data_IF_720217559334
#
_entry.id   IF_720217559334
#
_cell.length_a   1.000
_cell.length_b   1.000
_cell.length_c   1.000
_cell.angle_alpha   90.00
_cell.angle_beta   90.00
_cell.angle_gamma   90.00
#
_symmetry.space_group_name_H-M   'P 1'
#
loop_
_entity.id
_entity.type
_entity.pdbx_description
1 polymer ?
#
# COMPACT_ATOMS: atom_id res chain seq x y z
N UNK A 1 -32.29 17.08 5.83
CA UNK A 1 -30.59 17.12 5.97
C UNK A 1 -30.71 16.06 6.04
N UNK A 2 -29.66 16.14 4.42
CA UNK A 2 -28.65 14.91 4.89
C UNK A 2 -27.40 15.07 5.51
N UNK A 3 -26.72 13.95 6.37
CA UNK A 3 -25.29 14.05 6.80
C UNK A 3 -24.49 14.55 5.87
N UNK A 4 -24.33 14.44 4.65
CA UNK A 4 -23.17 15.23 3.49
C UNK A 4 -23.41 16.77 3.30
N UNK A 5 -24.60 17.20 4.29
CA UNK A 5 -25.09 18.63 3.87
C UNK A 5 -23.64 19.59 5.07
N UNK A 6 -23.11 18.96 6.03
CA UNK A 6 -22.50 19.32 7.22
C UNK A 6 -20.80 19.55 6.75
N UNK A 7 -20.43 18.41 5.75
CA UNK A 7 -19.12 17.97 5.75
C UNK A 7 -18.91 19.24 4.30
N UNK A 8 -17.69 20.17 4.77
CA UNK A 8 -17.25 20.76 2.94
C UNK A 8 -16.88 19.56 1.72
N UNK A 9 -17.65 20.09 0.68
CA UNK A 9 -17.34 19.05 -0.65
C UNK A 9 -16.20 18.81 -0.48
N UNK A 10 -14.92 19.57 -0.39
CA UNK A 10 -13.76 18.92 -0.61
C UNK A 10 -13.06 18.78 1.13
N UNK A 11 -12.81 17.76 1.35
CA UNK A 11 -11.99 16.84 2.20
C UNK A 11 -10.25 16.65 1.70
N UNK A 12 -8.92 16.35 2.65
CA UNK A 12 -8.34 16.26 2.42
C UNK A 12 -7.64 14.80 2.61
N UNK A 13 -7.38 13.83 1.31
CA UNK A 13 -6.70 12.93 1.64
C UNK A 13 -5.50 12.41 2.18
N UNK A 14 -5.86 11.38 3.17
CA UNK A 14 -4.79 11.46 4.76
C UNK A 14 -3.65 11.01 4.09
N UNK A 15 -3.36 10.30 3.12
CA UNK A 15 -2.08 9.90 2.81
C UNK A 15 -1.58 11.02 1.98
N UNK A 16 -1.90 11.32 0.43
CA UNK A 16 -1.05 12.43 -0.31
C UNK A 16 -1.41 13.88 -0.29
N UNK A 17 -2.46 14.53 0.97
CA UNK A 17 -2.80 15.55 1.93
C UNK A 17 -3.71 16.83 0.59
N UNK A 18 -3.37 15.98 -0.48
CA UNK A 18 -4.59 17.05 -1.46
C UNK A 18 -6.09 16.89 -1.22
N UNK A 19 -6.34 18.06 -1.62
CA UNK A 19 -7.94 18.47 -1.44
C UNK A 19 -8.61 17.85 -2.61
N UNK A 20 -9.60 16.83 -2.21
CA UNK A 20 -10.24 16.18 -3.27
C UNK A 20 -11.92 15.97 -3.07
N UNK A 21 -12.52 16.15 -3.85
CA UNK A 21 -13.72 15.79 -3.67
C UNK A 21 -14.27 14.53 -2.28
N UNK A 22 -14.99 14.94 -1.73
CA UNK A 22 -15.85 14.10 -0.52
C UNK A 22 -16.04 12.70 -0.87
N UNK A 23 -16.68 12.86 -2.67
CA UNK A 23 -17.17 11.43 -3.09
C UNK A 23 -16.23 10.58 -3.90
N UNK A 24 -15.08 10.82 -3.90
CA UNK A 24 -13.37 10.62 -4.84
C UNK A 24 -13.00 9.49 -3.25
N UNK A 25 -13.28 9.78 -2.03
CA UNK A 25 -12.83 9.75 -1.10
C UNK A 25 -13.34 8.13 -0.45
N UNK A 26 -12.46 7.29 -0.05
CA UNK A 26 -13.41 5.93 0.40
C UNK A 26 -13.38 6.34 1.79
N UNK A 27 -13.93 5.11 2.55
CA UNK A 27 -13.82 5.34 4.21
C UNK A 27 -12.81 5.62 5.00
N UNK A 28 -11.58 5.69 4.39
CA UNK A 28 -10.21 6.30 4.73
C UNK A 28 -9.70 7.41 4.49
N UNK A 29 -10.35 7.79 3.74
CA UNK A 29 -9.99 9.64 3.36
C UNK A 29 -9.20 9.14 2.18
N UNK A 30 -8.45 8.27 1.59
CA UNK A 30 -7.81 7.66 0.31
C UNK A 30 -9.07 7.67 -0.84
N UNK A 31 -7.92 9.14 -2.02
CA UNK A 31 -8.41 9.36 -3.19
C UNK A 31 -7.97 7.61 -3.77
N UNK A 32 -8.45 7.26 -5.21
CA UNK A 32 -8.14 6.45 -6.21
C UNK A 32 -6.91 5.91 -6.25
N UNK A 33 -5.95 7.07 -6.16
CA UNK A 33 -4.70 7.03 -6.54
C UNK A 33 -3.79 6.30 -5.85
N UNK A 34 -3.76 6.94 -4.87
CA UNK A 34 -3.37 5.67 -3.32
C UNK A 34 -3.42 4.76 -3.26
N UNK A 35 -5.06 4.55 -3.35
CA UNK A 35 -5.46 3.10 -3.12
C UNK A 35 -4.94 1.92 -3.83
N UNK A 36 -4.33 2.74 -5.64
CA UNK A 36 -4.11 1.97 -6.65
C UNK A 36 -2.64 1.22 -6.69
N UNK A 37 -1.76 2.71 -5.86
CA UNK A 37 -0.25 2.54 -5.59
C UNK A 37 -0.59 1.56 -4.12
N UNK A 38 -1.11 1.52 -3.11
CA UNK A 38 -1.28 0.60 -2.04
C UNK A 38 -1.81 -0.45 -2.53
N UNK A 39 -2.03 -1.09 -3.56
CA UNK A 39 -2.59 -2.69 -3.64
C UNK A 39 -0.96 -2.76 -4.83
N UNK A 40 -0.46 -1.94 -5.41
CA UNK A 40 0.31 -2.52 -6.63
C UNK A 40 1.90 -2.58 -5.25
N UNK A 41 1.80 -1.78 -4.26
CA UNK A 41 3.00 -2.16 -3.45
C UNK A 41 2.60 -3.52 -2.37
N UNK A 42 1.62 -3.66 -1.80
CA UNK A 42 0.60 -4.90 -1.24
C UNK A 42 0.81 -6.01 -2.41
N UNK A 43 1.03 -6.18 -3.39
CA UNK A 43 1.64 -7.48 -4.80
C UNK A 43 2.66 -7.78 -4.02
N UNK A 44 3.42 -6.76 -4.56
CA UNK A 44 5.11 -6.84 -4.59
C UNK A 44 5.52 -7.45 -2.99
N UNK A 45 5.15 -6.65 -1.34
CA UNK A 45 5.32 -7.09 -0.64
C UNK A 45 4.41 -8.78 -0.26
N UNK A 46 3.50 -8.93 -0.56
CA UNK A 46 3.29 -10.43 -0.86
C UNK A 46 3.89 -11.08 -0.99
N UNK A 47 4.61 -11.12 -2.41
CA UNK A 47 5.25 -11.60 -3.29
C UNK A 47 6.82 -11.78 -2.32
N UNK A 48 7.35 -10.65 -1.40
CA UNK A 48 8.48 -10.74 -0.71
C UNK A 48 8.36 -11.75 0.08
N UNK A 49 7.59 -11.58 1.21
CA UNK A 49 6.73 -12.85 2.45
C UNK A 49 7.12 -14.08 2.04
N UNK A 50 6.00 -14.40 0.65
CA UNK A 50 6.07 -15.75 0.27
C UNK A 50 7.69 -15.78 -0.32
N UNK A 51 8.21 -15.28 -1.14
CA UNK A 51 9.59 -15.77 -1.58
C UNK A 51 10.38 -16.03 -0.40
N UNK A 52 10.29 -15.17 1.08
CA UNK A 52 11.06 -15.43 2.11
C UNK A 52 10.44 -16.41 2.93
N UNK A 53 9.43 -16.78 3.22
CA UNK A 53 9.40 -18.37 3.58
C UNK A 53 9.32 -19.36 2.78
N UNK A 54 9.04 -19.43 1.67
CA UNK A 54 9.70 -20.52 0.90
C UNK A 54 11.25 -20.73 0.51
N UNK A 55 11.73 -19.46 0.54
CA UNK A 55 13.48 -19.64 1.34
C UNK A 55 13.84 -20.13 2.32
N UNK A 56 13.03 -19.97 3.03
CA UNK A 56 13.27 -20.85 4.96
C UNK A 56 12.96 -21.71 4.97
N UNK A 57 12.02 -22.25 4.34
CA UNK A 57 11.05 -23.57 4.55
C UNK A 57 12.07 -24.80 3.58
N UNK A 58 12.74 -24.35 2.14
CA UNK A 58 13.73 -24.98 1.36
C UNK A 58 14.85 -25.05 2.39
N UNK A 59 15.72 -24.26 2.81
CA UNK A 59 16.85 -24.43 3.93
C UNK A 59 16.37 -25.05 4.68
N UNK A 60 15.68 -25.04 5.33
CA UNK A 60 15.25 -25.82 6.62
C UNK A 60 15.18 -27.60 6.26
N UNK A 61 14.28 -27.73 5.32
CA UNK A 61 14.81 -29.11 4.06
C UNK A 61 15.67 -28.99 4.18
N UNK A 62 16.72 -28.31 3.40
CA UNK A 62 17.76 -29.51 2.89
C UNK A 62 19.29 -29.37 4.60
N UNK A 63 18.53 -28.45 5.14
CA UNK A 63 19.65 -28.42 6.44
C UNK A 63 19.85 -29.36 7.12
N UNK A 64 18.18 -30.02 7.44
CA UNK A 64 17.66 -30.71 8.81
C UNK A 64 17.11 -31.80 8.38
N UNK A 65 16.26 -31.65 7.08
CA UNK A 65 15.60 -33.06 6.56
C UNK A 65 16.54 -33.92 5.62
N UNK A 66 17.29 -33.23 4.98
CA UNK A 66 17.89 -34.10 3.86
C UNK A 66 17.35 -34.46 3.25
N UNK A 67 17.20 -33.74 1.83
CA UNK A 67 16.15 -34.34 0.86
C UNK A 67 16.00 -35.88 0.64
N UNK A 68 14.95 -36.79 0.54
CA UNK A 68 15.21 -38.45 0.18
C UNK A 68 15.15 -37.89 -1.95
N UNK A 69 16.13 -38.46 -2.10
CA UNK A 69 15.81 -38.66 -3.64
C UNK A 69 14.39 -39.06 -4.53
N UNK A 70 13.86 -39.62 -3.65
CA UNK A 70 12.80 -40.75 -3.51
C UNK A 70 11.52 -40.15 -3.83
N UNK A 71 11.53 -38.86 -3.77
CA UNK A 71 10.06 -37.99 -3.36
C UNK A 71 10.77 -36.60 -3.84
N UNK A 72 11.28 -36.28 -4.87
CA UNK A 72 11.89 -34.71 -5.07
C UNK A 72 10.44 -33.71 -5.68
N UNK A 73 9.61 -34.24 -6.56
CA UNK A 73 8.35 -33.89 -6.76
C UNK A 73 7.30 -33.64 -5.33
N UNK A 74 7.44 -34.16 -4.34
CA UNK A 74 6.95 -33.76 -3.35
C UNK A 74 7.34 -32.48 -2.75
N UNK A 75 9.22 -32.49 -2.23
CA UNK A 75 9.36 -31.41 -1.81
C UNK A 75 9.11 -30.25 -2.73
N UNK A 76 9.31 -30.02 -3.68
CA UNK A 76 9.23 -28.75 -4.77
C UNK A 76 7.37 -28.53 -4.88
N UNK A 77 6.56 -29.40 -4.55
CA UNK A 77 5.09 -29.28 -4.21
C UNK A 77 4.95 -28.34 -3.50
N UNK A 78 5.48 -28.83 -2.02
CA UNK A 78 5.68 -28.70 -0.61
C UNK A 78 6.23 -27.04 -0.25
N UNK A 79 7.04 -26.38 -1.14
CA UNK A 79 7.68 -25.26 -1.50
C UNK A 79 6.77 -24.56 -1.84
N UNK A 80 6.42 -24.75 -3.10
CA UNK A 80 5.35 -24.08 -4.30
C UNK A 80 4.42 -23.39 -3.54
N UNK A 81 3.88 -24.80 -2.70
CA UNK A 81 2.43 -24.45 -1.94
C UNK A 81 2.57 -23.46 -0.57
N UNK A 82 3.69 -23.50 -0.21
CA UNK A 82 4.37 -23.08 1.01
C UNK A 82 4.22 -21.27 0.47
N UNK A 83 5.16 -21.25 -1.03
CA UNK A 83 4.96 -19.72 -1.47
C UNK A 83 4.00 -19.13 -2.16
N UNK A 84 2.87 -20.01 -2.76
CA UNK A 84 1.44 -19.70 -3.12
C UNK A 84 0.57 -19.33 -1.95
N UNK A 85 0.72 -20.13 -0.68
CA UNK A 85 -0.26 -19.52 0.28
C UNK A 85 0.34 -17.70 1.21
N UNK A 86 1.61 -18.24 1.21
CA UNK A 86 2.10 -17.36 2.05
C UNK A 86 1.98 -15.80 1.00
N UNK A 87 2.44 -15.79 0.22
CA UNK A 87 2.06 -14.97 -1.19
C UNK A 87 0.42 -14.25 -1.08
N UNK A 88 -0.54 -14.99 -1.41
CA UNK A 88 -1.96 -14.95 -0.96
C UNK A 88 -1.86 -14.18 0.53
N UNK A 89 -1.74 -14.90 1.93
CA UNK A 89 -2.08 -14.35 2.80
C UNK A 89 -1.39 -13.36 2.81
N UNK A 90 0.06 -12.90 2.88
CA UNK A 90 0.71 -11.52 2.87
C UNK A 90 -0.09 -10.41 2.21
N UNK A 91 -0.75 -10.60 0.88
CA UNK A 91 -1.25 -9.81 0.35
C UNK A 91 -2.22 -9.40 1.26
N UNK A 92 -3.23 -9.65 1.90
CA UNK A 92 -4.30 -9.48 2.61
C UNK A 92 -3.56 -8.63 3.62
N UNK A 93 -2.92 -9.28 4.56
CA UNK A 93 -2.00 -8.63 6.17
C UNK A 93 -1.39 -7.41 5.93
N UNK A 94 -1.07 -7.92 4.80
CA UNK A 94 -0.19 -6.10 4.42
C UNK A 94 -1.12 -5.24 4.00
N UNK A 95 -2.03 -5.18 3.26
CA UNK A 95 -3.03 -4.17 3.24
C UNK A 95 -3.72 -4.29 4.20
N UNK A 96 -3.77 -4.51 5.28
CA UNK A 96 -4.59 -4.40 6.38
C UNK A 96 -3.70 -3.70 7.14
N UNK A 97 -2.41 -4.45 7.16
CA UNK A 97 -0.91 -3.20 8.25
C UNK A 97 -1.32 -2.53 7.58
N UNK A 98 -0.86 -1.56 6.33
CA UNK A 98 -1.05 -0.60 5.71
C UNK A 98 -1.95 0.23 6.40
N UNK A 99 -3.31 -0.48 6.23
CA UNK A 99 -4.68 -0.05 6.80
C UNK A 99 -4.18 0.66 8.18
N UNK A 100 -3.84 0.01 8.92
CA UNK A 100 -3.37 0.47 10.32
C UNK A 100 -2.46 1.40 10.54
N UNK A 101 -1.32 1.25 10.07
CA UNK A 101 -0.21 2.15 10.47
C UNK A 101 -0.17 3.40 9.36
N UNK A 102 -1.05 3.72 8.80
CA UNK A 102 -1.27 5.35 8.35
C UNK A 102 -0.99 6.26 9.06
N UNK A 103 0.13 6.28 9.81
CA UNK A 103 0.72 8.05 10.31
C UNK A 103 0.73 8.71 9.45
N UNK A 104 -0.49 9.40 9.58
CA UNK A 104 -0.44 10.81 8.71
C UNK A 104 0.75 11.35 8.28
N UNK A 105 0.86 11.77 6.89
CA UNK A 105 2.08 12.63 6.31
C UNK A 105 3.31 11.61 5.58
N UNK A 106 3.07 10.36 5.29
CA UNK A 106 4.41 9.85 5.07
C UNK A 106 4.92 10.16 3.71
N UNK A 107 3.61 10.25 2.98
CA UNK A 107 4.08 10.90 1.36
C UNK A 107 3.13 12.21 1.41
N UNK A 108 2.86 13.33 1.79
CA UNK A 108 2.90 14.16 1.85
C UNK A 108 4.34 15.38 0.86
N UNK A 109 3.44 16.01 -0.37
CA UNK A 109 4.49 16.51 -0.80
C UNK A 109 3.86 17.46 -0.93
N UNK A 110 4.42 18.84 -0.72
CA UNK A 110 4.02 20.19 -0.68
C UNK A 110 2.88 20.55 -1.94
N UNK A 111 2.08 21.08 -1.90
CA UNK A 111 1.71 21.72 -3.19
C UNK A 111 2.24 22.98 -3.57
N UNK A 112 2.31 22.16 -4.87
CA UNK A 112 3.19 23.43 -6.15
C UNK A 112 2.12 24.29 -6.00
N UNK A 113 2.82 25.34 -5.71
CA UNK A 113 2.22 26.96 -5.66
C UNK A 113 1.18 26.82 -7.06
N UNK A 114 -0.19 27.08 -6.50
CA UNK A 114 -1.53 27.43 -7.32
C UNK A 114 -1.04 28.64 -7.95
N UNK A 115 -1.13 28.78 -9.56
CA UNK A 115 -0.53 29.81 -10.27
C UNK A 115 -1.26 30.98 -10.09
N UNK A 116 -2.60 30.84 -9.17
CA UNK A 116 -3.03 32.35 -9.11
C UNK A 116 -2.84 32.63 -7.76
N UNK A 117 -2.11 32.36 -6.85
CA UNK A 117 -1.10 32.75 -5.66
C UNK A 117 0.73 33.60 -6.39
N UNK A 118 1.07 33.28 -7.37
CA UNK A 118 1.74 34.17 -8.01
C UNK A 118 1.44 35.63 -8.93
N UNK A 119 0.59 35.47 -8.83
CA UNK A 119 -0.10 37.00 -9.40
C UNK A 119 -0.04 37.83 -8.58
N UNK A 120 -0.85 37.71 -7.28
CA UNK A 120 -0.86 38.17 -5.94
C UNK A 120 0.28 38.72 -5.14
N UNK A 121 1.64 37.45 -5.41
CA UNK A 121 2.33 37.77 -4.39
C UNK A 121 3.17 39.23 -5.63
N UNK A 122 3.22 38.91 -6.90
CA UNK A 122 3.97 39.74 -7.46
C UNK A 122 3.29 41.30 -7.80
N UNK A 123 1.82 41.43 -7.42
CA UNK A 123 1.67 42.88 -7.28
C UNK A 123 2.05 43.47 -5.75
N UNK A 124 2.02 42.61 -4.46
CA UNK A 124 2.24 43.44 -3.63
C UNK A 124 3.55 43.61 -3.48
N UNK A 125 4.47 43.75 -4.23
CA UNK A 125 5.91 43.60 -4.13
C UNK A 125 5.99 45.07 -5.39
N UNK A 126 5.73 45.93 -5.91
CA UNK A 126 5.40 46.82 -6.60
C UNK A 126 4.63 47.57 -6.11
N UNK A 127 4.68 47.81 -4.55
CA UNK A 127 4.48 49.27 -3.68
C UNK A 127 5.44 49.31 -2.86
#
# INVERSE_FOLDING_TARGET
>A
MSWRDRFPDEITCVRCLRTRDSTDLDRLFWCRECREAGRKRAALWGWAVGGVSAALLALYIWLVIRPSTLIIGGWVATVGACLWLMSRIGREVIYGVMRFRNRRAVEARPPTERPDEADDASSRRSD
#
